data_IF_896571459167
#
_entry.id   IF_896571459167
#
_cell.length_a   1.000
_cell.length_b   1.000
_cell.length_c   1.000
_cell.angle_alpha   90.00
_cell.angle_beta   90.00
_cell.angle_gamma   90.00
#
_symmetry.space_group_name_H-M   'P 1'
#
loop_
_entity.id
_entity.type
_entity.pdbx_description
1 polymer ?
#
# COMPACT_ATOMS: atom_id res chain seq x y z
N UNK A 1 -19.51 4.32 -13.68
CA UNK A 1 -18.77 4.59 -14.32
C UNK A 1 -16.94 4.47 -13.99
N UNK A 2 -16.47 3.84 -14.33
CA UNK A 2 -14.96 3.10 -14.05
C UNK A 2 -14.62 2.75 -15.34
N UNK A 3 -13.58 3.30 -15.44
CA UNK A 3 -12.83 2.71 -16.80
C UNK A 3 -11.47 1.65 -16.15
N UNK A 4 -10.94 0.37 -16.58
CA UNK A 4 -10.58 -0.84 -16.33
C UNK A 4 -9.37 -0.41 -17.14
N UNK A 5 -8.15 -0.27 -16.71
CA UNK A 5 -6.75 -0.35 -17.32
C UNK A 5 -6.27 -1.26 -17.14
N UNK A 6 -5.99 -2.23 -18.22
CA UNK A 6 -5.08 -3.74 -17.92
C UNK A 6 -4.08 -3.24 -19.17
N UNK A 7 -2.35 -3.43 -18.35
CA UNK A 7 -1.05 -3.29 -19.39
C UNK A 7 -0.75 -5.04 -19.17
N UNK A 8 -0.20 -5.27 -20.25
CA UNK A 8 0.45 -6.04 -20.42
C UNK A 8 1.30 -6.62 -18.99
N UNK A 9 0.89 -7.78 -18.54
CA UNK A 9 1.03 -8.23 -16.81
C UNK A 9 0.00 -8.63 -16.08
N UNK A 10 0.55 -9.16 -15.01
CA UNK A 10 -0.19 -9.62 -14.17
C UNK A 10 -1.01 -8.53 -13.77
N UNK A 11 -1.40 -7.42 -13.97
CA UNK A 11 -1.71 -6.38 -13.51
C UNK A 11 -2.96 -5.75 -13.75
N UNK A 12 -3.90 -5.14 -12.92
CA UNK A 12 -5.42 -4.74 -13.48
C UNK A 12 -5.68 -3.18 -12.47
N UNK A 13 -5.89 -2.11 -12.84
CA UNK A 13 -6.16 -1.35 -12.08
C UNK A 13 -7.95 -0.51 -12.81
N UNK A 14 -8.71 -0.12 -11.80
CA UNK A 14 -10.27 0.63 -12.49
C UNK A 14 -9.53 2.15 -11.80
N UNK A 15 -9.75 3.03 -12.81
CA UNK A 15 -10.03 4.16 -12.41
C UNK A 15 -11.54 4.90 -12.63
N UNK A 16 -11.86 6.42 -12.13
CA UNK A 16 -13.18 7.04 -12.58
C UNK A 16 -12.83 7.56 -13.88
N UNK A 17 -14.26 7.55 -14.42
CA UNK A 17 -13.78 8.07 -16.17
C UNK A 17 -13.32 9.65 -16.07
N UNK A 18 -14.23 10.40 -14.71
CA UNK A 18 -13.72 11.87 -14.55
C UNK A 18 -13.01 12.00 -13.41
N UNK A 19 -11.39 12.01 -13.88
CA UNK A 19 -10.82 12.47 -13.03
C UNK A 19 -9.49 11.76 -12.95
N UNK A 20 -9.52 10.66 -13.33
CA UNK A 20 -8.89 9.32 -13.16
C UNK A 20 -8.26 8.74 -11.82
N UNK A 21 -9.12 8.98 -11.06
CA UNK A 21 -9.16 8.10 -9.64
C UNK A 21 -8.83 7.24 -9.49
N UNK A 22 -7.56 6.41 -8.55
CA UNK A 22 -7.79 4.96 -8.65
C UNK A 22 -9.05 4.65 -7.93
N UNK A 23 -9.53 3.40 -8.56
CA UNK A 23 -10.98 3.07 -7.36
C UNK A 23 -10.29 1.71 -6.76
N UNK A 24 -9.73 0.86 -7.62
CA UNK A 24 -9.11 -0.27 -6.86
C UNK A 24 -8.01 -0.76 -8.09
N UNK A 25 -6.90 -1.22 -7.57
CA UNK A 25 -5.44 -2.11 -8.31
C UNK A 25 -5.38 -3.57 -7.94
N UNK A 26 -4.91 -4.16 -8.47
CA UNK A 26 -4.75 -5.62 -8.40
C UNK A 26 -3.65 -6.32 -9.08
N UNK A 27 -3.02 -6.54 -8.38
CA UNK A 27 -1.40 -7.35 -9.23
C UNK A 27 -1.45 -8.52 -8.49
N UNK A 28 -0.86 -9.49 -9.26
CA UNK A 28 0.07 -10.62 -9.03
C UNK A 28 1.21 -10.78 -8.60
N UNK A 29 1.56 -11.38 -7.17
CA UNK A 29 2.63 -11.64 -6.46
C UNK A 29 3.33 -12.73 -6.85
N UNK A 30 4.42 -13.27 -6.24
CA UNK A 30 4.82 -14.62 -6.22
C UNK A 30 4.60 -15.36 -4.91
N UNK A 31 4.55 -14.43 -4.20
CA UNK A 31 4.36 -15.35 -2.65
C UNK A 31 3.27 -15.23 -2.20
N UNK A 32 2.29 -14.16 -2.62
CA UNK A 32 1.28 -14.10 -1.86
C UNK A 32 0.02 -14.24 -3.12
N UNK A 33 0.31 -14.38 -4.10
CA UNK A 33 -0.94 -14.57 -5.46
C UNK A 33 -1.26 -13.12 -5.61
N UNK A 34 -2.57 -12.94 -5.69
CA UNK A 34 -2.99 -11.46 -5.98
C UNK A 34 -3.78 -11.00 -5.27
N UNK A 35 -2.89 -9.35 -4.88
CA UNK A 35 -2.98 -8.62 -3.53
C UNK A 35 -3.82 -7.46 -4.87
N UNK A 36 -4.81 -7.26 -3.59
CA UNK A 36 -6.15 -6.15 -4.15
C UNK A 36 -5.93 -4.81 -3.20
N UNK A 37 -5.60 -3.64 -3.71
CA UNK A 37 -5.65 -2.83 -3.41
C UNK A 37 -7.28 -1.43 -3.43
N UNK A 38 -7.84 -1.16 -2.67
CA UNK A 38 -9.10 -0.48 -2.79
C UNK A 38 -8.94 0.75 -2.14
N UNK A 39 -9.39 1.78 -3.08
CA UNK A 39 -9.05 3.28 -2.31
C UNK A 39 -10.09 4.15 -2.32
N UNK A 40 -10.59 4.50 -1.39
CA UNK A 40 -11.95 5.55 -1.16
C UNK A 40 -11.32 6.83 -0.42
N UNK A 41 -12.34 7.64 -0.56
CA UNK A 41 -11.71 9.38 0.26
C UNK A 41 -11.21 9.64 -0.23
N UNK A 42 -10.61 9.67 -1.96
CA UNK A 42 -9.09 10.10 -2.32
C UNK A 42 -8.85 11.78 -2.45
N UNK A 43 -8.28 12.21 -1.84
CA UNK A 43 -8.27 13.72 -1.25
C UNK A 43 -7.15 14.15 -2.85
N UNK A 44 -7.13 15.28 -3.41
CA UNK A 44 -5.69 15.18 -4.28
C UNK A 44 -4.87 16.19 -3.68
N UNK A 45 -3.42 15.86 -3.65
CA UNK A 45 -2.28 16.13 -2.75
C UNK A 45 -2.06 15.40 -1.18
N UNK A 46 -1.02 16.48 -0.89
CA UNK A 46 -1.13 15.61 0.33
C UNK A 46 -1.55 16.89 1.76
N UNK A 47 -2.58 16.95 2.29
CA UNK A 47 -2.69 17.95 2.81
C UNK A 47 -2.13 18.25 4.44
N UNK A 48 -1.06 17.48 4.84
CA UNK A 48 0.03 17.39 5.72
C UNK A 48 1.17 17.19 5.47
N UNK A 49 2.04 17.77 5.01
CA UNK A 49 3.34 17.26 4.51
C UNK A 49 4.29 16.12 5.54
N UNK A 50 3.99 17.08 6.91
CA UNK A 50 4.72 16.22 8.10
C UNK A 50 4.47 15.32 8.45
N UNK A 51 3.56 14.84 7.53
CA UNK A 51 2.97 12.92 7.44
C UNK A 51 3.99 11.85 7.29
N UNK A 52 4.91 12.91 5.88
CA UNK A 52 5.85 11.79 5.70
C UNK A 52 7.40 11.37 6.28
N UNK A 53 7.19 12.33 7.54
CA UNK A 53 8.01 12.69 8.52
C UNK A 53 7.98 11.62 9.57
N UNK A 54 9.27 10.42 9.10
CA UNK A 54 8.92 9.27 10.01
C UNK A 54 9.79 9.23 11.55
N UNK A 55 8.40 8.97 12.37
CA UNK A 55 8.33 9.39 14.15
C UNK A 55 9.68 9.36 14.63
N UNK A 56 9.75 9.39 15.72
CA UNK A 56 11.21 9.66 16.50
C UNK A 56 12.14 8.40 17.10
N UNK A 57 10.78 7.82 17.16
CA UNK A 57 11.37 5.98 17.23
C UNK A 57 12.18 5.17 16.18
N UNK A 58 11.65 5.64 14.95
CA UNK A 58 12.15 5.27 13.88
C UNK A 58 14.10 6.00 13.87
N UNK A 59 14.19 6.89 14.57
CA UNK A 59 15.55 7.35 14.25
C UNK A 59 16.87 6.79 14.55
N UNK A 60 16.63 5.21 15.14
CA UNK A 60 17.54 4.09 15.84
C UNK A 60 17.49 2.76 14.97
N UNK A 61 16.11 2.87 14.26
CA UNK A 61 15.60 1.53 13.12
C UNK A 61 16.70 1.02 12.39
N UNK A 62 17.41 0.06 12.78
CA UNK A 62 18.96 -0.69 11.89
C UNK A 62 17.95 -1.98 11.25
N UNK A 63 17.22 -1.86 10.15
CA UNK A 63 17.21 -2.87 9.03
C UNK A 63 18.33 -4.07 9.53
N UNK A 64 17.44 -5.00 10.08
CA UNK A 64 18.22 -6.29 10.19
C UNK A 64 17.73 -6.94 9.29
N UNK A 65 18.64 -7.11 7.91
CA UNK A 65 18.79 -7.89 6.79
C UNK A 65 18.44 -9.42 7.13
N UNK A 66 18.67 -10.44 8.43
CA UNK A 66 18.96 -11.60 8.39
C UNK A 66 17.60 -12.04 9.19
N UNK A 67 17.05 -10.74 10.17
CA UNK A 67 15.70 -10.71 10.63
C UNK A 67 14.72 -11.26 9.97
N UNK A 68 13.74 -12.20 10.40
CA UNK A 68 12.40 -12.48 10.47
C UNK A 68 11.80 -11.44 9.44
N UNK A 69 10.61 -11.37 8.95
CA UNK A 69 10.02 -10.48 8.37
C UNK A 69 8.94 -10.39 9.27
N UNK A 70 8.85 -8.72 10.33
CA UNK A 70 8.07 -9.05 11.43
C UNK A 70 6.78 -8.44 10.67
N UNK A 71 5.53 -8.90 10.86
CA UNK A 71 4.29 -8.53 9.88
C UNK A 71 3.70 -7.34 11.25
N UNK A 72 3.11 -6.66 10.71
CA UNK A 72 2.05 -5.58 11.57
C UNK A 72 1.43 -6.13 12.47
N UNK A 73 0.93 -7.78 12.74
CA UNK A 73 0.26 -8.27 13.38
C UNK A 73 1.09 -8.28 14.43
N UNK A 74 2.14 -8.99 14.75
CA UNK A 74 3.46 -8.60 15.34
C UNK A 74 3.55 -7.74 16.29
N UNK A 75 3.52 -6.57 16.42
CA UNK A 75 3.23 -5.10 17.16
C UNK A 75 2.74 -5.51 17.89
N UNK A 76 0.95 -5.88 18.07
CA UNK A 76 -0.04 -6.07 18.74
C UNK A 76 -0.26 -7.07 19.21
N UNK A 77 0.62 -8.17 18.72
CA UNK A 77 0.47 -9.69 19.82
C UNK A 77 1.62 -9.97 20.56
N UNK A 78 1.42 -8.92 21.71
CA UNK A 78 2.22 -9.74 22.96
C UNK A 78 2.17 -11.38 22.96
N UNK A 79 3.57 -11.83 22.35
CA UNK A 79 3.25 -13.27 22.83
C UNK A 79 3.64 -13.35 24.88
N UNK A 80 3.12 -14.07 25.14
CA UNK A 80 3.17 -14.67 26.84
C UNK A 80 4.21 -15.88 27.04
#
# INVERSE_FOLDING_TARGET
IFVVCRPPGDFVSSVTELGCFPARTSYQTKEFGWVLADFYDNVIGITNPNLLEPPEFCADAVMDVEAEPRNYLSFYAKEN
#
